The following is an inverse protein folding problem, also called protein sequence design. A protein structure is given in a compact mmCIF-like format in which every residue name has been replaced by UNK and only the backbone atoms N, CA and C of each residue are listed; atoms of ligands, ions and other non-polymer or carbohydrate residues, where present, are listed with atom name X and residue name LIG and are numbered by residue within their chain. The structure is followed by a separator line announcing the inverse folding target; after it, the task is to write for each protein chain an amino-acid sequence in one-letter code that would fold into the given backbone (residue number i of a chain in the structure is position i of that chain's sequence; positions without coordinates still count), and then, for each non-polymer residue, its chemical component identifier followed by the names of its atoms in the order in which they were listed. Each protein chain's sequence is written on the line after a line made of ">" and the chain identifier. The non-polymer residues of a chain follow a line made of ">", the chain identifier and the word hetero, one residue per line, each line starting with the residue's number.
data_IF_067370747601
#
_entry.id   IF_067370747601
#
_cell.length_a   1.000
_cell.length_b   1.000
_cell.length_c   1.000
_cell.angle_alpha   90.00
_cell.angle_beta   90.00
_cell.angle_gamma   90.00
#
_symmetry.space_group_name_H-M   'P 1'
#
loop_
_entity.id
_entity.type
_entity.pdbx_description
1 polymer ?
#
# COMPACT_ATOMS: atom_id res chain seq x y z
N UNK A 1 3.74 3.82 -21.39
CA UNK A 1 3.82 2.27 -19.93
C UNK A 1 4.51 2.84 -18.79
N UNK A 2 3.68 2.77 -17.55
CA UNK A 2 4.72 3.55 -16.32
C UNK A 2 6.07 2.11 -16.42
N UNK A 3 7.07 2.38 -15.84
CA UNK A 3 8.18 1.08 -15.92
C UNK A 3 8.12 1.27 -14.13
N UNK A 4 8.34 0.71 -13.94
CA UNK A 4 8.84 0.48 -12.44
C UNK A 4 9.81 -0.43 -12.37
N UNK A 5 10.62 0.40 -11.30
CA UNK A 5 12.17 -0.41 -11.11
C UNK A 5 12.10 -1.66 -10.74
N UNK A 6 13.03 -2.55 -11.38
CA UNK A 6 13.35 -3.95 -11.61
C UNK A 6 12.95 -4.54 -9.53
N UNK A 7 13.56 -3.87 -8.88
CA UNK A 7 13.44 -4.08 -7.53
C UNK A 7 12.12 -3.87 -6.93
N UNK A 8 11.54 -3.31 -7.58
CA UNK A 8 9.84 -3.09 -7.16
C UNK A 8 9.40 -3.95 -8.00
N UNK A 9 9.34 -4.66 -8.90
CA UNK A 9 8.34 -5.38 -10.05
C UNK A 9 7.87 -6.45 -9.32
N UNK A 10 6.93 -6.19 -7.98
CA UNK A 10 6.78 -7.30 -7.42
C UNK A 10 5.06 -7.52 -7.62
N UNK A 11 4.37 -6.19 -7.98
CA UNK A 11 3.17 -6.06 -7.93
C UNK A 11 2.23 -7.09 -8.44
N UNK A 12 2.54 -7.85 -9.98
CA UNK A 12 1.68 -8.82 -10.91
C UNK A 12 1.54 -10.48 -9.65
N UNK A 13 2.82 -10.52 -8.97
CA UNK A 13 3.33 -11.43 -7.92
C UNK A 13 2.52 -11.54 -6.88
N UNK A 14 2.51 -10.25 -6.67
CA UNK A 14 1.57 -10.25 -5.53
C UNK A 14 0.17 -10.03 -5.82
N UNK A 15 -0.69 -9.67 -6.62
CA UNK A 15 -1.23 -9.49 -7.17
C UNK A 15 -2.09 -11.06 -7.01
N UNK A 16 -1.14 -12.25 -7.71
CA UNK A 16 -1.78 -13.37 -8.23
C UNK A 16 -1.33 -14.09 -6.63
N UNK A 17 -0.58 -13.38 -5.29
CA UNK A 17 -0.26 -14.14 -4.27
C UNK A 17 -1.66 -13.97 -3.89
N UNK A 18 -2.13 -12.79 -3.51
CA UNK A 18 -3.87 -12.08 -3.03
C UNK A 18 -4.63 -13.07 -3.47
N UNK A 19 -4.56 -13.21 -4.34
CA UNK A 19 -6.25 -13.95 -5.29
C UNK A 19 -5.83 -15.39 -5.02
N UNK A 20 -4.57 -16.08 -4.65
CA UNK A 20 -4.61 -17.55 -4.02
C UNK A 20 -5.12 -17.39 -2.66
N UNK A 21 -4.98 -16.80 -1.97
CA UNK A 21 -5.62 -16.36 -0.72
C UNK A 21 -6.83 -15.96 -0.64
N UNK A 22 -7.85 -15.89 -1.39
CA UNK A 22 -9.03 -15.81 -1.52
C UNK A 22 -9.41 -14.63 -1.54
N UNK A 23 -8.26 -13.45 -1.69
CA UNK A 23 -9.11 -12.07 -1.86
C UNK A 23 -9.63 -11.65 -3.25
N UNK A 24 -10.86 -10.94 -2.99
CA UNK A 24 -11.25 -10.48 -3.47
C UNK A 24 -11.26 -9.20 -4.24
N UNK A 25 -11.74 -8.42 -5.06
CA UNK A 25 -12.53 -7.07 -5.51
C UNK A 25 -10.38 -6.33 -6.08
N UNK A 26 -9.98 -6.92 -6.18
CA UNK A 26 -8.45 -6.75 -7.12
C UNK A 26 -8.24 -7.49 -8.31
N UNK A 27 -7.29 -6.91 -9.40
CA UNK A 27 -7.54 -7.53 -10.34
C UNK A 27 -6.80 -8.59 -10.90
N UNK A 28 -7.43 -8.99 -11.89
CA UNK A 28 -6.46 -10.22 -12.40
C UNK A 28 -5.53 -10.34 -13.22
N UNK A 29 -3.94 -10.74 -12.68
CA UNK A 29 -3.37 -10.45 -13.94
C UNK A 29 -3.31 -12.07 -15.11
N UNK A 30 -3.51 -11.29 -16.09
CA UNK A 30 -3.67 -11.87 -17.50
C UNK A 30 -2.21 -12.69 -18.29
N UNK A 31 -0.93 -11.52 -18.36
CA UNK A 31 0.27 -11.50 -18.56
C UNK A 31 1.19 -10.59 -18.26
N UNK A 32 2.33 -11.28 -17.38
CA UNK A 32 3.35 -10.84 -17.12
C UNK A 32 4.60 -11.06 -17.96
N UNK A 33 5.65 -9.81 -18.61
CA UNK A 33 6.71 -10.00 -19.17
C UNK A 33 7.83 -9.38 -18.05
N UNK A 34 8.63 -9.87 -17.47
CA UNK A 34 9.55 -9.81 -16.72
C UNK A 34 10.87 -9.57 -17.17
N UNK A 35 11.17 -9.21 -18.50
CA UNK A 35 12.01 -9.05 -19.19
C UNK A 35 12.28 -6.98 -19.05
N UNK A 36 10.61 -6.75 -19.61
CA UNK A 36 10.70 -5.16 -19.69
C UNK A 36 9.72 -4.43 -18.28
N UNK A 37 9.47 -5.32 -17.34
CA UNK A 37 8.86 -5.41 -15.85
C UNK A 37 7.42 -4.47 -16.07
N UNK A 38 6.60 -5.46 -16.97
CA UNK A 38 5.44 -4.89 -17.19
C UNK A 38 4.60 -6.19 -17.15
N UNK A 39 3.04 -6.08 -16.60
CA UNK A 39 2.37 -7.03 -16.72
C UNK A 39 0.95 -6.15 -17.50
N UNK A 40 -0.29 -7.20 -17.69
CA UNK A 40 -1.27 -6.30 -17.94
C UNK A 40 -2.53 -7.19 -16.96
N UNK A 41 -3.25 -6.62 -16.72
CA UNK A 41 -4.86 -7.08 -16.13
C UNK A 41 -5.75 -7.13 -16.80
N UNK A 42 -7.32 -8.61 -16.42
CA UNK A 42 -8.60 -7.55 -16.64
C UNK A 42 -8.58 -6.31 -16.10
N UNK A 43 -9.72 -5.59 -16.94
CA UNK A 43 -10.14 -4.25 -17.03
C UNK A 43 -10.90 -4.33 -15.32
N UNK A 44 -10.61 -3.63 -14.92
CA UNK A 44 -11.40 -3.55 -13.11
C UNK A 44 -12.39 -2.35 -13.55
N UNK A 45 -13.74 -2.28 -13.44
CA UNK A 45 -14.43 -0.94 -12.86
C UNK A 45 -14.45 -0.44 -14.27
N UNK A 46 -15.24 1.08 -13.98
CA UNK A 46 -15.60 1.79 -15.48
C UNK A 46 -15.06 3.42 -15.10
N UNK A 47 -15.11 3.43 -13.76
CA UNK A 47 -14.67 4.43 -13.60
C UNK A 47 -13.68 4.74 -12.01
N UNK A 48 -13.35 5.45 -11.35
CA UNK A 48 -12.81 5.61 -10.48
C UNK A 48 -13.83 6.70 -9.33
N UNK A 49 -13.66 6.53 -8.21
CA UNK A 49 -14.92 7.40 -6.91
C UNK A 49 -14.42 8.60 -7.20
N UNK A 50 -12.83 9.18 -7.36
CA UNK A 50 -13.16 10.13 -7.54
C UNK A 50 -13.53 11.04 -8.83
N UNK A 51 -13.38 10.54 -10.12
CA UNK A 51 -14.16 10.47 -11.43
C UNK A 51 -15.65 10.91 -10.89
N UNK A 52 -16.20 10.13 -9.74
CA UNK A 52 -17.44 9.76 -10.03
C UNK A 52 -17.72 11.36 -8.77
N UNK A 53 -17.29 11.27 -7.83
CA UNK A 53 -17.40 12.94 -6.74
C UNK A 53 -17.02 13.75 -7.04
N UNK A 54 -16.11 14.10 -7.61
CA UNK A 54 -16.08 15.18 -8.79
C UNK A 54 -17.42 16.09 -9.29
N UNK A 55 -18.48 14.98 -9.94
CA UNK A 55 -19.36 15.87 -10.25
C UNK A 55 -20.91 15.73 -9.62
N UNK A 56 -20.84 14.26 -8.92
CA UNK A 56 -21.78 14.38 -8.13
C UNK A 56 -22.24 14.76 -6.45
N UNK A 57 -20.88 15.34 -5.68
CA UNK A 57 -20.35 15.27 -4.81
C UNK A 57 -19.51 13.51 -4.14
N UNK A 58 -19.33 13.59 -2.27
CA UNK A 58 -18.77 12.22 -2.44
C UNK A 58 -20.54 11.65 -1.86
N UNK A 59 -20.10 10.13 -2.16
CA UNK A 59 -21.20 9.15 -1.92
C UNK A 59 -20.52 8.53 -0.52
N UNK A 60 -21.01 8.59 0.85
CA UNK A 60 -20.47 8.15 1.64
C UNK A 60 -21.01 6.65 1.74
N UNK A 61 -21.66 5.99 0.95
CA UNK A 61 -21.73 4.45 1.27
C UNK A 61 -21.01 3.90 0.10
N UNK A 62 -20.78 4.18 -0.87
CA UNK A 62 -19.53 3.90 -2.12
C UNK A 62 -18.64 3.72 -1.42
N UNK A 63 -17.91 4.72 -0.71
CA UNK A 63 -16.53 4.97 0.01
C UNK A 63 -16.98 3.93 0.99
N UNK A 64 -17.66 4.28 1.63
CA UNK A 64 -17.98 2.74 2.79
C UNK A 64 -17.25 1.72 2.16
N UNK A 65 -18.49 1.29 1.57
CA UNK A 65 -18.11 -0.35 0.65
C UNK A 65 -16.42 -0.35 -0.26
N UNK A 66 -16.35 0.44 -0.34
CA UNK A 66 -14.29 0.20 -0.45
C UNK A 66 -13.88 0.05 0.68
N UNK A 67 -13.68 1.05 1.78
CA UNK A 67 -12.89 0.63 2.57
C UNK A 67 -13.18 -0.66 2.98
N UNK A 68 -14.50 -1.04 3.49
CA UNK A 68 -15.23 -1.92 3.33
C UNK A 68 -14.29 -3.61 3.19
N UNK A 69 -13.91 -3.26 1.53
CA UNK A 69 -13.32 -4.45 0.39
C UNK A 69 -11.84 -4.28 0.98
N UNK A 70 -11.01 -3.36 1.24
CA UNK A 70 -9.51 -3.28 1.61
C UNK A 70 -9.61 -4.22 3.00
N UNK A 71 -10.28 -3.72 3.59
CA UNK A 71 -10.13 -4.22 4.96
C UNK A 71 -10.32 -5.71 5.34
N UNK A 72 -11.24 -6.30 4.49
CA UNK A 72 -11.83 -7.88 3.76
C UNK A 72 -10.46 -8.32 3.65
N UNK A 73 -9.34 -7.60 2.54
CA UNK A 73 -8.10 -7.74 1.88
C UNK A 73 -7.21 -8.36 3.52
N UNK A 74 -7.36 -7.06 4.09
CA UNK A 74 -5.61 -6.93 5.42
C UNK A 74 -7.01 -7.78 6.32
N UNK A 75 -7.26 -8.36 6.38
CA UNK A 75 -8.23 -9.33 7.39
C UNK A 75 -7.86 -10.68 7.00
N UNK A 76 -7.60 -11.05 5.65
CA UNK A 76 -7.52 -12.58 5.11
C UNK A 76 -6.18 -12.66 5.25
N UNK A 77 -5.16 -11.33 5.04
CA UNK A 77 -3.79 -11.51 5.51
C UNK A 77 -2.87 -11.45 6.84
N UNK A 78 -3.64 -10.94 7.70
CA UNK A 78 -2.98 -10.64 9.11
C UNK A 78 -2.30 -11.95 9.58
N UNK A 79 -2.37 -12.88 9.56
CA UNK A 79 -1.64 -14.13 9.64
C UNK A 79 -0.10 -14.88 8.90
N UNK A 80 -0.16 -13.82 7.73
CA UNK A 80 0.32 -14.21 6.84
C UNK A 80 2.18 -13.18 6.35
N UNK A 81 1.73 -12.26 7.40
CA UNK A 81 3.12 -11.28 7.59
C UNK A 81 4.20 -12.07 7.36
N UNK A 82 4.88 -12.83 8.00
CA UNK A 82 6.23 -13.88 7.38
C UNK A 82 6.40 -14.49 5.55
N UNK A 83 5.01 -14.48 5.06
CA UNK A 83 5.30 -14.88 3.96
C UNK A 83 5.39 -14.00 3.39
N UNK A 84 4.59 -13.03 3.34
CA UNK A 84 4.89 -11.70 2.63
C UNK A 84 6.20 -11.33 2.47
N UNK A 85 6.60 -10.84 3.13
CA UNK A 85 8.02 -10.52 4.14
C UNK A 85 9.07 -11.61 2.85
N UNK A 86 8.67 -13.08 3.42
CA UNK A 86 9.41 -14.16 2.18
C UNK A 86 9.84 -13.60 1.25
N UNK A 87 8.35 -13.46 0.53
CA UNK A 87 8.20 -12.72 -1.22
C UNK A 87 8.72 -11.70 -1.63
N UNK A 88 9.23 -10.82 -0.17
CA UNK A 88 9.72 -9.64 -0.68
C UNK A 88 9.60 -8.37 -0.67
N UNK A 89 8.00 -8.56 0.28
CA UNK A 89 7.15 -7.27 0.67
C UNK A 89 8.21 -6.49 1.67
N UNK A 90 8.39 -4.93 2.04
CA UNK A 90 9.02 -4.19 3.00
C UNK A 90 8.27 -4.51 4.54
N UNK A 91 8.87 -4.72 5.21
CA UNK A 91 8.90 -5.69 6.54
C UNK A 91 8.46 -3.95 7.29
N UNK A 92 7.63 -3.32 7.39
CA UNK A 92 7.32 -2.22 8.10
C UNK A 92 6.89 -2.18 9.13
N UNK A 93 6.64 -3.33 9.98
CA UNK A 93 5.96 -3.67 11.25
C UNK A 93 6.44 -2.42 12.39
N UNK A 94 5.60 -2.23 13.52
CA UNK A 94 6.11 -1.57 14.47
C UNK A 94 7.35 -1.84 15.21
N UNK A 95 7.78 -2.70 15.13
CA UNK A 95 8.92 -3.46 16.01
C UNK A 95 10.41 -3.03 15.06
N UNK A 96 9.81 -3.18 14.45
CA UNK A 96 11.05 -2.84 12.90
C UNK A 96 11.34 -1.24 12.54
N UNK A 97 9.66 -0.58 12.13
CA UNK A 97 9.82 1.03 11.62
C UNK A 97 10.75 1.47 12.13
N UNK A 98 10.99 2.01 13.85
CA UNK A 98 11.63 3.27 14.35
C UNK A 98 13.33 2.71 13.95
N UNK A 99 13.83 1.82 13.53
CA UNK A 99 15.22 1.14 13.18
C UNK A 99 15.49 1.92 11.64
N UNK A 100 14.18 1.27 10.77
CA UNK A 100 13.97 1.78 9.52
C UNK A 100 14.01 3.28 9.26
N UNK A 101 13.48 4.16 9.74
CA UNK A 101 13.33 5.75 10.65
C UNK A 101 15.03 5.71 10.42
N UNK A 102 15.61 5.74 11.51
CA UNK A 102 17.00 5.91 11.62
C UNK A 102 17.65 6.13 10.88
N UNK A 103 17.80 4.52 9.86
CA UNK A 103 18.58 4.47 8.51
C UNK A 103 17.88 5.11 7.71
N UNK A 104 17.55 5.68 7.65
CA UNK A 104 16.78 7.04 6.54
C UNK A 104 17.24 8.13 7.02
N UNK A 105 17.23 8.56 8.07
CA UNK A 105 17.77 10.19 8.54
C UNK A 105 19.19 10.14 8.76
N UNK A 106 20.12 8.83 9.05
CA UNK A 106 20.95 8.92 8.47
C UNK A 106 22.15 8.96 6.84
N UNK A 107 21.16 9.04 6.15
CA UNK A 107 21.42 9.49 4.73
C UNK A 107 21.44 10.90 4.39
N UNK A 108 22.34 11.36 5.51
CA UNK A 108 22.09 12.98 5.25
C UNK A 108 22.27 13.48 3.94
N UNK A 109 23.57 13.01 3.01
CA UNK A 109 23.76 13.79 1.78
C UNK A 109 22.63 13.29 1.07
N UNK A 110 21.86 12.10 1.19
CA UNK A 110 20.67 12.23 0.20
C UNK A 110 19.40 12.90 0.71
N UNK A 111 19.54 12.75 1.79
CA UNK A 111 18.66 14.00 2.01
C UNK A 111 18.52 15.50 2.25
N UNK A 112 19.71 15.46 1.81
CA UNK A 112 20.71 17.67 1.30
C UNK A 112 19.83 17.19 0.17
N UNK A 113 20.43 16.21 -1.16
CA UNK A 113 19.97 16.32 -2.18
C UNK A 113 18.47 16.41 -2.41
N UNK A 114 17.66 15.59 -1.80
CA UNK A 114 16.45 15.60 -1.87
C UNK A 114 15.76 17.53 -0.99
N UNK A 115 16.56 18.15 -1.01
CA UNK A 115 16.00 19.61 -0.64
C UNK A 115 15.98 19.76 1.02
N UNK A 116 15.99 18.73 2.08
CA UNK A 116 16.36 18.98 3.23
C UNK A 116 17.37 19.81 3.83
N UNK A 117 17.29 20.73 4.76
CA UNK A 117 18.21 21.83 5.59
C UNK A 117 18.83 20.85 6.84
N UNK A 118 19.94 21.57 7.12
CA UNK A 118 20.96 20.97 7.76
C UNK A 118 20.11 20.82 9.48
N UNK A 119 18.94 21.73 9.73
CA UNK A 119 18.05 21.74 10.67
C UNK A 119 16.72 20.77 10.69
N UNK A 120 16.90 21.00 9.81
CA UNK A 120 15.28 19.88 9.89
C UNK A 120 15.84 18.70 9.80
N UNK A 121 16.95 18.08 9.02
CA UNK A 121 17.63 16.75 9.42
C UNK A 121 18.09 16.85 11.17
N UNK A 122 18.26 17.32 11.59
CA UNK A 122 18.46 17.90 13.30
C UNK A 122 17.81 17.61 13.76
N UNK A 123 16.48 18.36 14.02
CA UNK A 123 14.56 17.89 13.80
C UNK A 123 14.81 16.65 13.81
N UNK A 124 14.88 15.88 12.68
CA UNK A 124 14.39 14.91 12.17
C UNK A 124 15.09 13.62 13.13
N UNK A 125 16.13 13.99 13.57
CA UNK A 125 17.33 13.16 14.23
C UNK A 125 16.97 13.47 16.04
N UNK A 126 16.21 15.00 16.13
CA UNK A 126 15.92 14.62 17.71
C UNK A 126 14.36 13.63 17.78
N UNK A 127 13.59 13.54 16.54
CA UNK A 127 12.31 13.04 16.60
C UNK A 127 12.60 11.77 16.86
N UNK A 128 13.71 10.86 16.92
CA UNK A 128 13.89 9.56 16.84
C UNK A 128 13.31 8.72 18.03
N UNK A 129 13.63 9.42 19.06
CA UNK A 129 12.83 9.02 20.93
C UNK A 129 11.28 8.84 20.46
N UNK A 130 10.86 10.17 19.88
CA UNK A 130 9.56 10.02 20.23
C UNK A 130 8.71 9.46 19.16
N UNK A 131 9.37 8.96 17.82
CA UNK A 131 9.05 7.83 16.74
C UNK A 131 8.80 6.55 17.54
N UNK A 132 10.03 6.24 18.56
CA UNK A 132 10.15 4.90 19.24
C UNK A 132 9.26 4.70 20.29
N UNK A 133 8.96 5.71 21.22
CA UNK A 133 7.44 5.67 22.26
C UNK A 133 6.49 6.02 21.38
N UNK A 134 5.82 6.55 19.80
CA UNK A 134 4.84 6.25 19.39
C UNK A 134 4.62 4.68 18.96
N UNK A 135 6.07 4.35 18.57
CA UNK A 135 5.71 2.76 18.08
C UNK A 135 5.73 1.60 19.32
N UNK A 136 6.14 1.90 20.36
CA UNK A 136 5.46 1.11 21.48
C UNK A 136 4.61 1.60 22.37
N UNK A 137 3.88 2.81 21.90
CA UNK A 137 2.45 2.82 22.37
C UNK A 137 1.59 2.02 21.88
N UNK A 138 1.66 2.22 20.21
CA UNK A 138 0.79 1.45 19.22
C UNK A 138 0.57 -0.08 19.24
N UNK A 139 2.40 -0.47 19.89
CA UNK A 139 1.96 -1.77 19.83
C UNK A 139 1.34 -2.47 20.85
N UNK A 140 0.75 -1.53 21.56
CA UNK A 140 -0.05 -2.14 22.92
C UNK A 140 -1.51 -2.54 22.59
N UNK A 141 -2.00 -1.83 21.21
CA UNK A 141 -2.91 -1.72 21.14
C UNK A 141 -3.29 -3.67 20.31
N UNK A 142 -2.34 -4.23 19.91
CA UNK A 142 -2.05 -5.71 19.44
C UNK A 142 -3.02 -5.35 18.40
N UNK A 143 -2.93 -4.64 17.04
CA UNK A 143 -3.69 -4.78 15.98
C UNK A 143 -2.65 -5.90 15.14
N UNK A 144 -3.19 -6.99 14.86
CA UNK A 144 -2.51 -8.04 13.88
C UNK A 144 -2.45 -7.55 12.85
N UNK A 145 -0.79 -7.55 12.29
CA UNK A 145 0.07 -7.36 11.80
C UNK A 145 -0.21 -7.61 10.17
N UNK A 146 -0.46 -6.61 9.13
CA UNK A 146 -1.00 -7.14 7.72
C UNK A 146 -0.66 -6.22 6.59
N UNK A 147 -0.63 -6.27 5.52
CA UNK A 147 -0.52 -5.66 4.67
C UNK A 147 -1.02 -3.84 4.82
N UNK A 148 -0.46 -3.00 4.25
CA UNK A 148 -0.76 -1.66 4.20
C UNK A 148 -0.42 -1.25 3.11
N UNK A 149 -1.37 -0.17 1.77
CA UNK A 149 -1.59 0.18 0.94
C UNK A 149 -1.19 1.37 0.71
N UNK A 150 -0.08 2.00 0.68
CA UNK A 150 0.51 3.26 1.04
C UNK A 150 -0.36 4.22 0.24
N UNK A 151 -0.95 3.63 -1.16
CA UNK A 151 -1.62 4.79 -2.10
C UNK A 151 -3.38 4.66 -1.78
N UNK A 152 -3.83 4.46 -0.34
CA UNK A 152 -5.30 3.70 -0.52
C UNK A 152 -6.20 5.03 -0.26
N UNK A 153 -6.60 5.61 -1.76
CA UNK A 153 -7.76 6.66 -1.48
C UNK A 153 -8.97 6.51 -2.87
N UNK A 154 -9.71 7.01 -2.85
CA UNK A 154 -11.05 7.02 -3.99
C UNK A 154 -10.43 7.04 -5.32
N UNK A 155 -9.25 7.58 -6.00
CA UNK A 155 -8.91 7.29 -7.12
C UNK A 155 -8.41 5.79 -7.61
N UNK A 156 -8.17 5.24 -6.56
CA UNK A 156 -7.72 3.77 -6.19
C UNK A 156 -9.27 2.48 -5.92
N UNK A 157 -10.33 3.03 -6.05
CA UNK A 157 -11.32 2.51 -5.65
C UNK A 157 -12.32 2.18 -7.15
N UNK A 158 -12.34 1.32 -7.30
CA UNK A 158 -12.85 1.27 -9.17
C UNK A 158 -14.64 0.73 -8.55
N UNK A 159 -15.43 1.40 -9.66
CA UNK A 159 -16.94 1.30 -9.49
C UNK A 159 -17.45 0.64 -10.97
N UNK A 160 -18.04 -0.36 -11.04
CA UNK A 160 -18.38 -0.94 -12.35
C UNK A 160 -19.74 -0.28 -12.16
N UNK A 161 -19.69 0.50 -13.54
CA UNK A 161 -21.66 1.02 -14.11
C UNK A 161 -22.57 0.05 -14.11
N UNK A 162 -22.35 -1.40 -14.15
CA UNK A 162 -23.12 -2.41 -14.92
C UNK A 162 -23.76 -2.92 -13.27
N UNK A 163 -22.84 -3.22 -11.94
CA UNK A 163 -23.72 -3.57 -10.80
C UNK A 163 -23.66 -2.52 -10.12
N UNK A 164 -23.36 -1.11 -9.98
CA UNK A 164 -23.08 -0.36 -9.13
C UNK A 164 -22.04 -0.19 -7.89
N UNK A 165 -21.21 -1.01 -7.97
CA UNK A 165 -20.70 -1.51 -6.95
C UNK A 165 -19.27 -1.46 -7.03
N UNK A 166 -18.43 -1.26 -6.24
CA UNK A 166 -16.79 -1.15 -6.24
C UNK A 166 -16.32 -2.81 -6.16
N UNK A 167 -15.56 -2.93 -7.55
CA UNK A 167 -15.25 -3.88 -8.11
C UNK A 167 -13.30 -4.42 -8.01
N UNK A 168 -13.12 -2.77 -7.44
CA UNK A 168 -11.49 -3.01 -7.87
C UNK A 168 -10.98 -1.88 -6.68
N UNK A 169 -10.06 -2.02 -5.95
CA UNK A 169 -9.32 -1.77 -4.54
C UNK A 169 -7.70 -2.19 -4.70
N UNK A 170 -7.09 -2.16 -5.64
CA UNK A 170 -5.51 -2.16 -5.43
C UNK A 170 -4.99 -1.66 -7.14
N UNK A 171 -4.25 -0.98 -6.97
CA UNK A 171 -3.36 -0.63 -7.42
C UNK A 171 -2.01 -0.15 -6.63
N UNK A 172 -1.17 -1.27 -6.89
CA UNK A 172 0.68 -1.23 -6.21
C UNK A 172 0.94 -1.77 -4.98
N UNK A 173 2.14 -2.41 -4.60
CA UNK A 173 2.58 -2.89 -3.48
C UNK A 173 2.73 -2.47 -2.14
N UNK A 174 1.95 -3.30 -1.31
CA UNK A 174 1.95 -3.03 -0.07
C UNK A 174 3.02 -3.21 0.75
N UNK A 175 3.19 -2.44 1.85
CA UNK A 175 4.08 -3.07 3.31
C UNK A 175 3.88 -3.68 3.94
N UNK A 176 4.58 -4.39 4.63
CA UNK A 176 3.66 -5.46 5.58
C UNK A 176 3.63 -4.57 7.36
#
# INVERSE_FOLDING_TARGET
>A
MKQTPPALFLEPDTISLFQAHGCQHIPTVIAKNDRYHCFLTTACGDLTLRALFSKSGVDTDLLGQGISHYTSIQRNLENDAPKLITFGHPDWRLDKFPLLYRSLIQETDHLIADGLTSEEITALNHAYDFCVEQCERLSKYKIPETINHCDFHDNNMLLSKISGEIVGVAKCLGCV
#
